data_IF_669926491424
#
_entry.id   IF_669926491424
#
_cell.length_a   1.000
_cell.length_b   1.000
_cell.length_c   1.000
_cell.angle_alpha   90.00
_cell.angle_beta   90.00
_cell.angle_gamma   90.00
#
_symmetry.space_group_name_H-M   'P 1'
#
loop_
_entity.id
_entity.type
_entity.pdbx_description
1 polymer ?
#
# COMPACT_ATOMS: atom_id res chain seq x y z
N UNK A 1 6.85 -3.33 -19.71
CA UNK A 1 7.20 -3.31 -18.10
C UNK A 1 7.60 -2.07 -17.56
N UNK A 2 7.14 -1.68 -16.72
CA UNK A 2 7.41 -0.31 -16.30
C UNK A 2 7.68 -0.53 -14.72
N UNK A 3 8.70 0.12 -14.13
CA UNK A 3 8.45 0.13 -12.79
C UNK A 3 8.28 1.23 -12.18
N UNK A 4 7.14 1.81 -11.19
CA UNK A 4 6.83 3.20 -10.25
C UNK A 4 7.02 2.90 -9.18
N UNK A 5 7.07 4.30 -8.45
CA UNK A 5 7.10 4.18 -6.94
C UNK A 5 5.99 5.30 -7.05
N UNK A 6 5.42 4.49 -5.92
CA UNK A 6 3.77 5.27 -5.24
C UNK A 6 3.42 5.61 -3.85
N UNK A 7 2.87 6.01 -3.15
CA UNK A 7 2.54 6.63 -2.14
C UNK A 7 1.53 6.35 -2.08
N UNK A 8 0.33 5.31 -1.09
CA UNK A 8 -0.57 5.54 -0.76
C UNK A 8 -1.08 5.91 0.65
N UNK A 9 -2.16 6.18 1.27
CA UNK A 9 -2.94 6.86 1.91
C UNK A 9 -3.75 5.91 2.57
N UNK A 10 -3.57 4.72 3.60
CA UNK A 10 -4.58 3.53 3.89
C UNK A 10 -5.29 3.89 5.34
N UNK A 11 -6.28 3.67 5.56
CA UNK A 11 -7.09 3.58 6.48
C UNK A 11 -6.93 2.58 7.71
N UNK A 12 -6.10 2.96 8.80
CA UNK A 12 -6.09 1.86 9.97
C UNK A 12 -7.34 1.41 10.26
N UNK A 13 -8.14 0.18 9.81
CA UNK A 13 -9.08 -0.34 10.11
C UNK A 13 -9.17 -1.17 11.75
N UNK A 14 -10.12 -1.03 12.11
CA UNK A 14 -9.47 -1.97 13.79
C UNK A 14 -9.30 -2.87 14.36
N UNK A 15 -9.27 -3.57 12.90
CA UNK A 15 -8.63 -5.54 12.34
C UNK A 15 -7.43 -4.94 11.74
N UNK A 16 -6.71 -5.15 12.32
CA UNK A 16 -5.10 -5.70 12.10
C UNK A 16 -5.00 -6.33 11.14
N UNK A 17 -5.73 -7.55 10.89
CA UNK A 17 -5.50 -9.09 10.22
C UNK A 17 -6.46 -8.42 9.00
N UNK A 18 -6.38 -7.40 8.77
CA UNK A 18 -7.39 -7.25 7.17
C UNK A 18 -6.59 -5.81 6.62
N UNK A 19 -5.58 -5.21 7.62
CA UNK A 19 -4.72 -4.13 6.98
C UNK A 19 -4.08 -4.54 5.52
N UNK A 20 -2.71 -5.87 6.48
CA UNK A 20 -2.31 -6.48 5.13
C UNK A 20 -2.68 -6.35 3.65
N UNK A 21 -3.74 -7.04 3.71
CA UNK A 21 -4.88 -7.17 2.62
C UNK A 21 -5.31 -6.20 1.68
N UNK A 22 -6.37 -4.90 2.87
CA UNK A 22 -6.47 -3.70 2.39
C UNK A 22 -5.27 -3.32 1.42
N UNK A 23 -4.32 -3.05 2.19
CA UNK A 23 -2.89 -2.45 1.41
C UNK A 23 -2.60 -3.27 0.16
N UNK A 24 -2.48 -4.49 -0.20
CA UNK A 24 -2.40 -4.93 -1.24
C UNK A 24 -3.20 -4.56 -2.57
N UNK A 25 -4.33 -4.90 -1.82
CA UNK A 25 -5.85 -4.34 -2.50
C UNK A 25 -5.75 -3.24 -3.26
N UNK A 26 -5.47 -2.31 -2.69
CA UNK A 26 -5.23 -0.50 -3.06
C UNK A 26 -3.86 -0.67 -4.02
N UNK A 27 -2.54 -1.69 -3.63
CA UNK A 27 -1.48 -1.08 -4.51
C UNK A 27 -1.80 -2.34 -5.93
N UNK A 28 -2.48 -3.25 -5.67
CA UNK A 28 -3.23 -3.99 -7.19
C UNK A 28 -3.64 -2.72 -8.21
N UNK A 29 -4.78 -2.00 -7.30
CA UNK A 29 -5.02 -1.25 -8.51
C UNK A 29 -4.22 -0.42 -9.60
N UNK A 30 -2.72 -0.56 -8.80
CA UNK A 30 -2.09 0.48 -9.24
C UNK A 30 -0.71 -0.18 -9.71
N UNK A 31 -1.02 -1.25 -9.53
CA UNK A 31 0.21 -2.50 -10.42
C UNK A 31 0.11 -3.66 -9.27
N UNK A 32 1.23 -4.63 -10.16
CA UNK A 32 1.68 -5.78 -9.22
C UNK A 32 2.40 -5.21 -8.05
N UNK A 33 2.14 -5.43 -6.78
CA UNK A 33 2.92 -4.49 -6.22
C UNK A 33 4.05 -6.01 -5.39
N UNK A 34 5.70 -4.68 -5.99
CA UNK A 34 6.73 -6.24 -5.83
C UNK A 34 7.38 -5.53 -3.91
N UNK A 35 7.18 -4.65 -3.52
CA UNK A 35 7.73 -4.45 -2.20
C UNK A 35 7.75 -3.14 -1.38
N UNK A 36 6.24 -2.87 -0.55
CA UNK A 36 6.05 -1.98 -0.07
C UNK A 36 6.08 -1.69 1.41
N UNK A 37 6.66 -0.48 2.22
CA UNK A 37 6.86 -0.38 3.98
C UNK A 37 5.62 0.68 4.14
N UNK A 38 5.16 0.15 5.10
CA UNK A 38 3.94 1.65 5.92
C UNK A 38 5.37 2.92 6.62
N UNK A 39 5.57 3.83 6.08
CA UNK A 39 6.54 4.90 6.19
C UNK A 39 5.95 5.96 7.52
N UNK A 40 4.57 6.27 7.36
CA UNK A 40 4.38 6.88 8.36
C UNK A 40 2.26 5.93 9.21
N UNK A 41 2.56 6.67 10.39
CA UNK A 41 1.13 6.26 10.98
C UNK A 41 0.74 7.62 11.89
N UNK A 42 -0.48 8.28 11.07
CA UNK A 42 -0.93 9.38 11.90
C UNK A 42 -2.50 9.11 11.80
N UNK A 43 -3.00 9.67 12.62
CA UNK A 43 -4.64 9.88 13.24
C UNK A 43 -5.75 8.80 12.53
N UNK A 44 -4.82 7.54 12.78
CA UNK A 44 -6.06 6.47 12.21
C UNK A 44 -5.66 5.79 10.51
N UNK A 45 -4.33 6.56 9.89
CA UNK A 45 -4.25 6.64 9.08
C UNK A 45 -3.00 6.26 8.84
N UNK A 46 -2.42 4.86 7.73
CA UNK A 46 -0.71 4.96 7.73
C UNK A 46 -0.58 4.99 5.73
N UNK A 47 0.49 5.59 6.54
CA UNK A 47 1.24 6.09 4.60
C UNK A 47 2.17 4.77 3.82
N UNK A 48 2.40 3.99 3.40
CA UNK A 48 2.45 3.04 2.49
C UNK A 48 3.10 3.73 1.31
N UNK A 49 3.91 3.08 0.58
CA UNK A 49 5.20 3.27 0.18
C UNK A 49 5.26 2.54 -0.53
N UNK A 50 5.28 2.10 -1.98
CA UNK A 50 5.08 1.22 -2.53
C UNK A 50 6.02 0.57 -3.93
N UNK A 51 6.53 -0.26 -4.74
CA UNK A 51 7.24 0.24 -5.95
C UNK A 51 5.99 -0.90 -6.56
N UNK A 52 5.67 -0.88 -8.08
CA UNK A 52 4.54 -1.79 -8.25
C UNK A 52 5.12 -1.50 -9.69
N UNK A 53 4.97 -2.77 -10.73
CA UNK A 53 5.07 -2.89 -11.77
C UNK A 53 3.66 -2.88 -12.98
N UNK A 54 3.91 -2.43 -13.79
CA UNK A 54 2.78 -2.61 -14.91
C UNK A 54 3.21 -3.22 -16.18
N UNK A 55 2.83 -4.63 -16.60
CA UNK A 55 3.09 -4.74 -18.03
C UNK A 55 2.69 -3.80 -19.00
#
# INVERSE_FOLDING_TARGET
MTTHFITAEIDLQENRSKLHQAIESELQKCGEPLRWAITSVEQGKAQVEAIVTKK
#
